data_IF_570521990494
#
_entry.id   IF_570521990494
#
_cell.length_a   1.000
_cell.length_b   1.000
_cell.length_c   1.000
_cell.angle_alpha   90.00
_cell.angle_beta   90.00
_cell.angle_gamma   90.00
#
_symmetry.space_group_name_H-M   'P 1'
#
loop_
_entity.id
_entity.type
_entity.pdbx_description
1 polymer ?
#
# COMPACT_ATOMS: atom_id res chain seq x y z
N UNK A 1 17.55 -10.26 6.49
CA UNK A 1 16.74 -8.81 6.21
C UNK A 1 17.30 -7.97 7.52
N UNK A 2 17.53 -6.38 6.71
CA UNK A 2 17.76 -5.50 8.29
C UNK A 2 16.60 -5.61 9.10
N UNK A 3 16.78 -4.83 10.54
CA UNK A 3 15.51 -4.50 11.42
C UNK A 3 14.85 -3.45 10.65
N UNK A 4 15.60 -2.20 9.66
CA UNK A 4 15.13 -0.84 8.95
C UNK A 4 13.74 -1.56 8.27
N UNK A 5 14.38 -2.74 7.06
CA UNK A 5 13.45 -3.02 6.21
C UNK A 5 12.55 -4.09 6.97
N UNK A 6 12.50 -5.03 7.73
CA UNK A 6 11.82 -5.47 8.89
C UNK A 6 10.65 -4.34 9.55
N UNK A 7 10.50 -3.15 10.04
CA UNK A 7 9.95 -2.22 10.27
C UNK A 7 9.16 -1.64 9.17
N UNK A 8 9.88 -1.36 8.28
CA UNK A 8 9.29 -1.15 7.24
C UNK A 8 7.88 -1.67 6.60
N UNK A 9 7.86 -3.58 6.15
CA UNK A 9 7.28 -3.96 6.48
C UNK A 9 6.07 -4.13 7.08
N UNK A 10 6.08 -4.06 8.46
CA UNK A 10 5.24 -4.35 9.42
C UNK A 10 4.88 -3.15 9.39
N UNK A 11 5.18 -1.90 9.20
CA UNK A 11 4.71 -0.19 9.27
C UNK A 11 3.54 -0.71 8.28
N UNK A 12 3.86 -1.03 6.93
CA UNK A 12 3.39 -1.29 5.78
C UNK A 12 2.02 -2.23 5.67
N UNK A 13 1.91 -3.23 6.49
CA UNK A 13 1.16 -4.16 6.26
C UNK A 13 -0.01 -4.00 7.59
N UNK A 14 0.71 -3.33 8.67
CA UNK A 14 -0.37 -3.20 9.61
C UNK A 14 -1.06 -1.57 9.40
N UNK A 15 -0.79 -0.75 8.94
CA UNK A 15 -0.87 0.61 8.34
C UNK A 15 -1.70 1.50 9.34
N UNK A 16 -0.38 1.22 10.22
CA UNK A 16 -0.49 1.91 11.72
C UNK A 16 0.29 3.16 11.63
N UNK A 17 0.22 4.65 11.92
CA UNK A 17 0.93 5.23 12.41
C UNK A 17 2.32 4.73 13.36
N UNK A 18 3.26 5.36 13.09
CA UNK A 18 4.56 5.14 13.85
C UNK A 18 4.30 5.75 15.05
N UNK A 19 3.89 6.53 15.49
CA UNK A 19 3.31 6.55 17.14
C UNK A 19 2.07 5.60 17.89
N UNK A 20 1.48 4.85 16.77
CA UNK A 20 0.97 3.63 17.44
C UNK A 20 1.65 2.52 16.88
N UNK A 21 2.19 2.49 16.34
CA UNK A 21 3.81 1.07 15.90
C UNK A 21 4.75 1.04 17.03
N UNK A 22 5.03 2.24 17.76
CA UNK A 22 6.00 2.64 18.88
C UNK A 22 4.99 2.02 20.39
N UNK A 23 4.15 2.00 20.02
CA UNK A 23 3.59 2.18 21.13
C UNK A 23 3.25 0.34 21.35
N UNK A 24 2.47 -0.14 20.71
CA UNK A 24 2.75 -1.32 19.76
C UNK A 24 3.72 -2.40 20.41
N UNK A 25 4.97 -1.71 19.85
CA UNK A 25 6.40 -2.63 20.02
C UNK A 25 6.70 -2.33 21.73
N UNK A 26 6.06 -1.28 22.72
CA UNK A 26 6.45 -0.84 24.26
C UNK A 26 7.79 -0.15 23.95
N UNK A 27 7.63 0.83 22.84
CA UNK A 27 9.25 1.98 23.20
C UNK A 27 8.80 3.19 22.48
N UNK A 28 9.29 4.15 23.09
CA UNK A 28 9.29 5.56 22.56
C UNK A 28 9.20 5.89 21.25
N UNK A 29 8.59 7.07 20.81
CA UNK A 29 8.53 7.10 19.37
C UNK A 29 10.16 7.77 18.70
N UNK A 30 10.78 8.42 19.40
CA UNK A 30 11.74 8.37 19.19
C UNK A 30 13.25 7.52 18.97
N UNK A 31 12.42 6.05 19.82
CA UNK A 31 13.30 5.42 19.48
C UNK A 31 13.17 4.28 18.52
N UNK A 32 11.63 4.45 18.24
CA UNK A 32 11.52 3.36 17.16
C UNK A 32 12.07 4.37 16.08
N UNK A 33 11.49 5.68 15.45
CA UNK A 33 12.15 6.20 14.73
C UNK A 33 13.37 5.88 14.23
N UNK A 34 14.61 6.24 15.48
CA UNK A 34 15.68 6.05 15.52
C UNK A 34 16.13 4.89 14.56
N UNK A 35 15.66 3.60 14.94
CA UNK A 35 15.60 2.39 14.22
C UNK A 35 14.51 2.49 12.38
N UNK A 36 13.76 2.83 12.68
CA UNK A 36 13.34 3.11 11.15
C UNK A 36 14.39 3.85 10.09
N UNK A 37 14.96 4.33 10.78
CA UNK A 37 16.25 5.48 10.02
C UNK A 37 17.67 5.03 9.88
N UNK A 38 17.66 4.05 10.92
CA UNK A 38 19.15 3.12 10.89
C UNK A 38 20.30 3.74 11.76
N UNK A 39 19.83 4.75 12.78
CA UNK A 39 20.72 5.51 13.54
C UNK A 39 20.85 4.84 14.95
N UNK A 40 20.10 3.78 14.78
CA UNK A 40 20.39 2.35 16.20
C UNK A 40 19.88 1.46 16.10
N UNK A 41 20.43 0.27 16.80
CA UNK A 41 19.67 -1.25 16.63
C UNK A 41 19.02 -1.70 17.88
N UNK A 42 18.06 -1.94 17.75
CA UNK A 42 17.18 -2.85 19.03
C UNK A 42 18.07 -3.89 19.88
N UNK A 43 18.04 -3.55 21.05
CA UNK A 43 18.32 -4.43 22.16
C UNK A 43 17.33 -5.84 21.58
N UNK A 44 18.01 -7.17 22.25
CA UNK A 44 17.53 -8.03 22.16
C UNK A 44 15.97 -8.45 22.66
N UNK A 45 15.64 -7.95 23.73
CA UNK A 45 13.92 -8.25 23.85
C UNK A 45 13.22 -7.33 22.68
N UNK A 46 13.77 -6.16 22.10
CA UNK A 46 12.77 -5.45 21.38
C UNK A 46 13.09 -6.10 19.81
N UNK A 47 14.10 -6.56 19.60
CA UNK A 47 13.98 -7.52 18.67
C UNK A 47 13.01 -8.58 18.14
N UNK A 48 12.94 -9.08 19.15
CA UNK A 48 12.00 -10.53 19.63
C UNK A 48 10.85 -9.96 19.97
N UNK A 49 10.44 -8.71 19.87
CA UNK A 49 9.13 -7.90 20.03
C UNK A 49 8.87 -7.63 18.50
N UNK A 50 9.77 -7.28 17.84
CA UNK A 50 9.89 -7.04 16.16
C UNK A 50 9.58 -8.35 15.46
N UNK A 51 9.91 -9.38 15.63
CA UNK A 51 10.04 -10.58 15.30
C UNK A 51 8.47 -11.03 15.23
N UNK A 52 7.96 -11.23 16.61
CA UNK A 52 6.96 -11.39 17.25
C UNK A 52 6.05 -10.92 16.40
N UNK A 53 6.00 -9.40 16.31
CA UNK A 53 5.31 -8.65 15.29
C UNK A 53 4.81 -9.15 13.94
N UNK A 54 6.46 -9.30 13.56
CA UNK A 54 6.15 -9.60 12.35
C UNK A 54 5.69 -10.52 11.55
N UNK A 55 5.74 -11.91 12.58
CA UNK A 55 5.20 -13.36 12.10
C UNK A 55 3.43 -13.08 12.48
N UNK A 56 3.30 -12.33 13.34
CA UNK A 56 1.63 -12.06 13.77
C UNK A 56 0.83 -11.09 12.04
N UNK A 57 1.94 -10.62 11.71
CA UNK A 57 1.43 -9.68 10.16
C UNK A 57 1.75 -10.96 9.63
N UNK A 58 2.34 -11.36 8.88
CA UNK A 58 2.77 -11.96 7.94
C UNK A 58 2.10 -13.47 7.54
N UNK A 59 2.36 -14.07 9.19
CA UNK A 59 1.97 -15.48 9.35
C UNK A 59 3.00 -16.52 8.78
N UNK A 60 4.31 -15.79 8.84
CA UNK A 60 5.29 -16.56 8.30
C UNK A 60 6.58 -16.99 9.94
N UNK A 61 6.89 -18.04 9.49
CA UNK A 61 7.66 -18.83 10.91
C UNK A 61 9.01 -18.78 11.12
N UNK A 62 9.79 -17.86 9.96
CA UNK A 62 10.84 -17.61 9.49
C UNK A 62 11.15 -15.95 8.85
N UNK A 63 12.29 -15.58 9.25
CA UNK A 63 12.34 -14.01 8.66
C UNK A 63 13.42 -14.27 7.58
N UNK A 64 12.83 -13.95 6.74
CA UNK A 64 13.84 -14.40 4.97
C UNK A 64 14.41 -13.31 5.17
N UNK A 65 15.75 -13.48 4.62
CA UNK A 65 17.07 -13.22 4.43
C UNK A 65 16.92 -11.76 3.69
N UNK A 66 16.13 -11.90 2.44
CA UNK A 66 16.02 -10.85 1.82
C UNK A 66 14.57 -9.87 1.90
N UNK A 67 14.68 -8.78 1.77
CA UNK A 67 13.37 -8.45 1.85
C UNK A 67 12.10 -8.65 0.56
N UNK A 68 12.90 -9.19 -0.82
CA UNK A 68 12.26 -8.95 -1.97
C UNK A 68 11.40 -10.10 -2.06
N UNK A 69 12.14 -11.52 -1.24
CA UNK A 69 11.71 -12.69 -0.72
C UNK A 69 10.32 -12.78 -0.02
N UNK A 70 10.21 -11.82 1.12
CA UNK A 70 9.37 -11.68 1.91
C UNK A 70 8.70 -11.32 1.91
N UNK A 71 8.46 -9.86 0.50
CA UNK A 71 7.05 -9.33 -0.08
C UNK A 71 6.88 -10.31 -1.33
N UNK A 72 7.70 -10.66 -2.03
CA UNK A 72 7.20 -12.13 -2.76
C UNK A 72 6.40 -13.32 -1.70
N UNK A 73 6.41 -13.72 -0.89
CA UNK A 73 6.12 -15.03 -0.22
C UNK A 73 4.79 -14.24 0.06
N UNK A 74 4.86 -13.17 0.94
CA UNK A 74 3.15 -12.19 1.79
C UNK A 74 2.13 -11.98 0.48
N UNK A 75 2.72 -11.92 -0.99
CA UNK A 75 1.95 -11.75 -2.08
C UNK A 75 1.56 -12.66 -2.42
N UNK A 76 2.23 -14.12 -2.23
CA UNK A 76 2.13 -15.51 -2.68
C UNK A 76 1.13 -16.22 -1.60
N UNK A 77 1.07 -16.22 -0.96
CA UNK A 77 0.07 -16.03 0.81
C UNK A 77 -1.20 -15.84 -0.07
N UNK A 78 -1.56 -14.48 0.05
CA UNK A 78 -2.66 -13.94 -0.39
C UNK A 78 -3.39 -14.20 -1.43
N UNK A 79 -2.54 -14.45 -2.79
CA UNK A 79 -2.66 -14.96 -3.65
C UNK A 79 -4.05 -15.92 -3.70
N UNK A 80 -3.30 -17.16 -3.03
CA UNK A 80 -3.84 -18.09 -2.89
C UNK A 80 -4.52 -18.28 -2.10
N UNK A 81 -5.37 -17.41 -1.36
CA UNK A 81 -6.32 -16.94 -0.71
C UNK A 81 -7.44 -16.48 -2.12
N UNK A 82 -7.45 -15.61 -2.66
CA UNK A 82 -7.68 -15.04 -4.12
C UNK A 82 -7.40 -15.76 -4.86
N UNK A 83 -8.31 -16.95 -5.26
CA UNK A 83 -7.79 -17.90 -6.86
C UNK A 83 -8.26 -16.88 -8.20
N UNK A 84 -9.11 -16.52 -7.62
CA UNK A 84 -9.58 -15.03 -8.58
C UNK A 84 -9.87 -13.60 -8.45
N UNK A 85 -8.97 -12.75 -8.92
CA UNK A 85 -9.03 -11.43 -8.06
C UNK A 85 -9.48 -10.63 -8.68
N UNK A 86 -9.76 -10.97 -10.27
CA UNK A 86 -10.67 -10.08 -11.11
C UNK A 86 -12.13 -10.71 -11.44
N UNK A 87 -12.48 -11.78 -10.87
CA UNK A 87 -14.24 -12.15 -10.50
C UNK A 87 -13.99 -11.03 -9.11
N UNK A 88 -13.61 -11.40 -8.69
CA UNK A 88 -13.54 -10.59 -7.11
C UNK A 88 -14.02 -8.91 -6.74
N UNK A 89 -13.14 -8.01 -8.17
CA UNK A 89 -12.88 -6.99 -8.27
C UNK A 89 -14.28 -6.48 -8.79
N UNK A 90 -14.49 -7.37 -10.17
CA UNK A 90 -15.83 -7.18 -11.31
C UNK A 90 -17.16 -7.40 -10.29
N UNK A 91 -17.10 -7.72 -9.07
CA UNK A 91 -18.10 -8.53 -8.23
C UNK A 91 -18.52 -7.34 -7.21
N UNK A 92 -17.71 -6.55 -7.20
CA UNK A 92 -17.93 -5.50 -5.68
C UNK A 92 -18.09 -4.15 -6.77
N UNK A 93 -18.91 -3.39 -6.54
CA UNK A 93 -18.75 -2.22 -7.59
C UNK A 93 -18.05 -1.37 -6.93
N UNK A 94 -18.15 -1.31 -5.80
CA UNK A 94 -17.06 -0.21 -5.14
C UNK A 94 -15.68 -0.43 -5.41
N UNK A 95 -15.15 -1.60 -5.33
CA UNK A 95 -13.56 -1.98 -5.62
C UNK A 95 -13.79 -1.99 -7.28
N UNK A 96 -14.53 -2.14 -7.85
CA UNK A 96 -14.73 -1.97 -9.70
C UNK A 96 -14.27 -0.91 -10.30
N UNK A 97 -15.07 0.11 -9.40
CA UNK A 97 -15.05 2.08 -9.69
C UNK A 97 -13.70 2.31 -9.52
N UNK A 98 -13.41 2.16 -7.93
CA UNK A 98 -11.87 2.44 -7.19
C UNK A 98 -11.36 1.90 -8.42
N UNK A 99 -11.01 1.04 -8.47
CA UNK A 99 -9.84 0.28 -9.56
C UNK A 99 -9.97 1.03 -11.25
N UNK A 100 -11.03 0.95 -11.70
CA UNK A 100 -11.20 1.53 -12.93
C UNK A 100 -10.78 2.59 -12.95
N UNK A 101 -10.79 3.98 -12.06
CA UNK A 101 -10.74 4.97 -11.60
C UNK A 101 -8.91 5.00 -11.54
N UNK A 102 -8.54 4.33 -10.36
CA UNK A 102 -7.01 4.39 -10.64
C UNK A 102 -6.81 4.35 -11.68
N UNK A 103 -6.74 3.57 -12.54
CA UNK A 103 -6.16 3.06 -14.16
C UNK A 103 -6.39 4.24 -14.98
N UNK A 104 -7.69 4.60 -15.13
CA UNK A 104 -7.64 5.70 -16.41
C UNK A 104 -7.15 7.33 -15.50
N UNK A 105 -7.25 7.76 -14.26
CA UNK A 105 -6.42 8.51 -14.32
C UNK A 105 -4.58 8.32 -14.24
N UNK A 106 -4.19 7.64 -13.70
CA UNK A 106 -2.63 7.40 -13.54
C UNK A 106 -2.36 7.00 -15.22
N UNK A 107 -2.47 6.66 -16.13
CA UNK A 107 -2.92 6.26 -17.53
C UNK A 107 -2.68 7.96 -18.12
N UNK A 108 -3.84 8.59 -18.16
CA UNK A 108 -4.33 9.54 -18.81
C UNK A 108 -2.70 10.38 -18.32
N UNK A 109 -2.61 10.42 -16.66
CA UNK A 109 -1.24 11.65 -16.09
C UNK A 109 0.00 11.32 -16.66
N UNK A 110 0.33 10.14 -16.98
CA UNK A 110 1.71 9.32 -17.41
C UNK A 110 1.64 10.25 -19.07
N UNK A 111 0.43 9.99 -19.63
CA UNK A 111 0.53 11.18 -20.98
C UNK A 111 0.42 12.26 -21.05
N UNK A 112 0.25 12.90 -19.79
CA UNK A 112 0.36 14.67 -19.72
C UNK A 112 -1.53 14.90 -19.04
N UNK A 113 -2.08 14.52 -19.07
CA UNK A 113 -3.35 15.15 -18.92
C UNK A 113 -3.24 15.90 -17.21
N UNK A 114 -4.28 17.24 -17.39
CA UNK A 114 -3.91 18.15 -16.35
C UNK A 114 -5.12 17.91 -15.45
N UNK A 115 -5.50 16.73 -15.41
CA UNK A 115 -7.01 16.45 -14.74
C UNK A 115 -6.88 15.93 -13.45
N UNK A 116 -7.38 16.28 -12.37
CA UNK A 116 -6.75 15.74 -11.47
C UNK A 116 -7.88 14.74 -10.97
N UNK A 117 -7.49 13.39 -10.02
CA UNK A 117 -7.94 12.22 -9.56
C UNK A 117 -10.08 12.76 -9.68
N UNK A 118 -10.16 13.35 -8.43
CA UNK A 118 -11.61 14.09 -8.64
C UNK A 118 -12.49 14.79 -9.77
N UNK A 119 -11.84 15.35 -10.84
CA UNK A 119 -12.12 15.52 -11.93
C UNK A 119 -12.39 14.29 -12.56
N UNK A 120 -11.31 13.65 -13.13
CA UNK A 120 -11.38 12.51 -13.57
C UNK A 120 -12.63 11.75 -13.28
N UNK A 121 -12.95 11.65 -11.94
CA UNK A 121 -14.17 10.44 -11.64
C UNK A 121 -15.51 11.14 -12.02
N UNK A 122 -15.62 12.61 -11.74
CA UNK A 122 -16.75 13.53 -12.28
C UNK A 122 -16.73 13.01 -13.81
N UNK A 123 -16.35 13.06 -14.39
CA UNK A 123 -16.40 12.93 -16.16
C UNK A 123 -16.70 11.24 -16.06
N UNK A 124 -15.59 10.52 -15.59
CA UNK A 124 -16.15 9.12 -15.30
C UNK A 124 -16.98 8.04 -15.24
N UNK A 125 -17.70 9.05 -14.01
CA UNK A 125 -19.09 8.10 -13.60
C UNK A 125 -20.21 8.94 -13.31
N UNK A 126 -20.08 10.12 -13.08
CA UNK A 126 -20.97 11.28 -13.56
C UNK A 126 -21.68 11.76 -14.45
N UNK A 127 -20.37 11.48 -15.62
CA UNK A 127 -20.81 12.25 -17.05
C UNK A 127 -21.09 13.62 -16.98
N UNK A 128 -20.13 13.94 -16.57
CA UNK A 128 -20.29 15.83 -16.68
C UNK A 128 -19.08 16.05 -17.24
N UNK A 129 -19.22 17.18 -17.92
CA UNK A 129 -18.11 18.01 -18.86
C UNK A 129 -18.17 18.72 -18.05
N UNK A 130 -16.30 19.46 -18.28
CA UNK A 130 -16.15 19.90 -17.44
C UNK A 130 -15.45 21.29 -18.17
N UNK A 131 -16.25 22.56 -18.05
CA UNK A 131 -16.19 23.37 -19.41
C UNK A 131 -14.53 24.37 -19.46
N UNK A 132 -13.95 24.19 -18.41
CA UNK A 132 -12.66 24.73 -18.40
C UNK A 132 -11.49 23.46 -17.99
N UNK A 133 -11.75 22.45 -19.21
CA UNK A 133 -10.64 21.53 -19.33
C UNK A 133 -11.12 21.05 -21.09
N UNK A 134 -9.75 20.77 -21.48
CA UNK A 134 -9.71 20.20 -22.84
C UNK A 134 -10.63 19.22 -22.75
N UNK A 135 -11.08 19.21 -24.52
CA UNK A 135 -12.42 18.22 -24.28
C UNK A 135 -11.53 16.54 -25.02
N UNK A 136 -10.47 16.89 -25.68
CA UNK A 136 -9.65 15.58 -25.90
C UNK A 136 -9.35 15.08 -23.96
N UNK A 137 -8.87 15.55 -23.48
CA UNK A 137 -8.62 15.15 -21.77
C UNK A 137 -10.09 14.57 -21.43
N UNK A 138 -11.19 15.15 -21.99
CA UNK A 138 -12.19 14.31 -21.05
C UNK A 138 -12.74 13.47 -21.78
N UNK A 139 -12.56 13.15 -23.31
CA UNK A 139 -12.83 12.23 -24.01
C UNK A 139 -12.11 11.00 -23.70
N UNK A 140 -10.56 11.10 -23.55
CA UNK A 140 -9.91 10.36 -23.17
C UNK A 140 -10.09 9.44 -22.06
N UNK A 141 -10.99 10.67 -20.61
CA UNK A 141 -11.32 9.52 -19.74
C UNK A 141 -12.58 8.30 -20.22
N UNK A 142 -13.09 8.19 -21.45
CA UNK A 142 -14.32 7.44 -21.52
C UNK A 142 -13.87 6.24 -22.85
N UNK A 143 -12.19 6.22 -22.78
CA UNK A 143 -11.99 5.59 -23.64
C UNK A 143 -11.44 4.69 -22.90
#
# INVERSE_FOLDING_TARGET
>A
MTIKEKLQIIKNLSGLTQDRLSKKLGVSFATLNSWINGKSQPRRKAEENINGLYFKLTGQKEVPENPLEAKRQIIFDKSKKYKDILKKIVKNPDIYDQFLLSITYHTNKIEGSTLTEDETRTILFDNIALPNKDIIEQLEVKN
#
